data_IF_193896092572
#
_entry.id   IF_193896092572
#
_cell.length_a   1.000
_cell.length_b   1.000
_cell.length_c   1.000
_cell.angle_alpha   90.00
_cell.angle_beta   90.00
_cell.angle_gamma   90.00
#
_symmetry.space_group_name_H-M   'P 1'
#
loop_
_entity.id
_entity.type
_entity.pdbx_description
1 polymer ?
#
# COMPACT_ATOMS: atom_id res chain seq x y z
N UNK A 1 2.61 -10.18 3.05
CA UNK A 1 2.39 -8.29 3.74
C UNK A 1 1.29 -8.43 3.67
N UNK A 2 0.76 -7.57 4.68
CA UNK A 2 -0.99 -7.18 5.14
C UNK A 2 -1.35 -5.93 5.17
N UNK A 3 -1.98 -5.28 4.29
CA UNK A 3 -2.23 -4.13 4.17
C UNK A 3 -3.53 -3.57 4.13
N UNK A 4 -3.95 -1.92 4.79
CA UNK A 4 -5.38 -1.79 4.75
C UNK A 4 -6.08 -2.05 2.90
N UNK A 5 -6.97 -2.11 2.44
CA UNK A 5 -7.47 -2.43 1.52
C UNK A 5 -7.84 -1.06 0.56
N UNK A 6 -7.32 -0.07 1.00
CA UNK A 6 -7.00 1.37 0.13
C UNK A 6 -5.80 1.32 0.02
N UNK A 7 -4.93 1.02 0.51
CA UNK A 7 -3.59 1.40 0.72
C UNK A 7 -3.17 0.40 -0.27
N UNK A 8 -3.74 -1.34 0.18
CA UNK A 8 -3.09 -2.50 -0.66
C UNK A 8 -3.73 -2.10 -2.35
N UNK A 9 -5.18 -1.59 -2.36
CA UNK A 9 -5.11 -1.22 -4.20
C UNK A 9 -4.26 -0.16 -4.73
N UNK A 10 -3.83 0.75 -4.10
CA UNK A 10 -2.65 1.45 -4.66
C UNK A 10 -1.15 1.19 -5.06
N UNK A 11 -1.38 0.16 -3.88
CA UNK A 11 0.02 -0.65 -4.01
C UNK A 11 -0.21 -1.70 -5.40
N UNK A 12 -1.02 -2.10 -5.66
CA UNK A 12 -1.49 -3.30 -6.78
C UNK A 12 -1.39 -2.39 -7.84
N UNK A 13 -2.49 -1.57 -8.15
CA UNK A 13 -1.86 -0.55 -9.19
C UNK A 13 -0.58 -0.26 -9.77
N UNK A 14 -0.02 0.74 -8.39
CA UNK A 14 1.48 0.71 -8.76
C UNK A 14 2.05 -0.35 -9.72
N UNK A 15 2.15 -1.51 -8.78
CA UNK A 15 2.87 -2.93 -9.22
C UNK A 15 2.47 -3.43 -10.83
N UNK A 16 1.00 -2.76 -11.08
CA UNK A 16 1.01 -3.71 -12.45
C UNK A 16 1.15 -2.15 -13.66
N UNK A 17 1.15 -1.24 -12.85
CA UNK A 17 1.29 0.16 -14.24
C UNK A 17 2.69 0.59 -14.19
N UNK A 18 3.47 0.28 -13.08
CA UNK A 18 4.94 0.94 -13.34
C UNK A 18 6.08 -0.18 -12.51
N UNK A 19 5.50 -0.93 -11.88
CA UNK A 19 6.49 -1.85 -11.42
C UNK A 19 6.43 -3.45 -12.08
N UNK A 20 6.95 -4.38 -11.11
CA UNK A 20 7.32 -5.71 -12.05
C UNK A 20 6.50 -6.49 -11.92
N UNK A 21 5.19 -6.59 -11.49
CA UNK A 21 4.01 -7.06 -10.94
C UNK A 21 3.92 -7.67 -9.73
N UNK A 22 2.77 -8.34 -9.04
CA UNK A 22 2.29 -8.32 -7.53
C UNK A 22 2.77 -9.91 -7.43
N UNK A 23 2.92 -10.83 -8.29
CA UNK A 23 2.50 -12.13 -7.63
C UNK A 23 1.06 -12.45 -7.71
N UNK A 24 0.99 -13.41 -6.00
CA UNK A 24 -0.32 -13.83 -5.67
C UNK A 24 -0.73 -12.86 -4.93
N UNK A 25 -1.91 -12.34 -4.98
CA UNK A 25 -2.33 -11.39 -4.07
C UNK A 25 -4.19 -11.79 -3.42
N UNK A 26 -4.04 -11.96 -2.18
CA UNK A 26 -5.72 -12.44 -1.15
C UNK A 26 -6.35 -11.55 -0.65
N UNK A 27 -7.34 -11.52 -0.83
CA UNK A 27 -8.08 -10.66 0.32
C UNK A 27 -8.45 -11.06 1.41
N UNK A 28 -8.31 -11.11 3.17
CA UNK A 28 -9.00 -11.33 4.06
C UNK A 28 -9.12 -10.62 5.11
N UNK A 29 -10.49 -10.95 5.51
CA UNK A 29 -11.19 -10.08 6.40
C UNK A 29 -10.87 -8.65 6.38
N UNK A 30 -11.37 -8.06 4.98
CA UNK A 30 -10.90 -6.22 4.48
C UNK A 30 -9.79 -6.66 4.68
N UNK A 31 -8.81 -6.98 4.33
CA UNK A 31 -7.62 -6.41 4.06
C UNK A 31 -6.85 -7.20 2.97
N UNK A 32 -5.75 -6.69 2.29
CA UNK A 32 -5.07 -6.84 1.14
C UNK A 32 -3.82 -7.80 1.57
N UNK A 33 -3.96 -8.92 1.44
CA UNK A 33 -2.89 -10.18 1.36
C UNK A 33 -1.74 -10.03 0.26
N UNK A 34 -1.00 -9.56 0.44
CA UNK A 34 0.57 -9.51 -1.07
C UNK A 34 1.06 -10.50 -0.31
N UNK A 35 1.75 -12.07 -1.48
CA UNK A 35 2.58 -12.99 -0.95
C UNK A 35 3.73 -12.59 -1.18
N UNK A 36 4.86 -12.59 -1.05
CA UNK A 36 6.20 -11.80 -0.42
C UNK A 36 7.06 -12.87 -0.56
N UNK A 37 8.48 -12.66 -0.98
CA UNK A 37 9.53 -13.81 -0.89
C UNK A 37 9.70 -14.08 0.62
N UNK A 38 9.96 -15.32 1.00
CA UNK A 38 11.18 -15.25 2.15
C UNK A 38 11.78 -14.51 3.05
N UNK A 39 11.76 -13.88 4.19
CA UNK A 39 12.75 -12.88 4.50
C UNK A 39 12.02 -11.34 4.26
N UNK A 40 11.14 -11.43 3.58
CA UNK A 40 10.30 -9.87 3.26
C UNK A 40 10.38 -9.55 4.77
N UNK A 41 9.56 -10.35 5.74
CA UNK A 41 8.57 -9.75 6.67
C UNK A 41 9.87 -9.48 7.74
N UNK A 42 11.10 -9.63 8.01
CA UNK A 42 12.27 -9.23 8.87
C UNK A 42 12.52 -7.91 8.19
N UNK A 43 13.02 -8.45 6.50
CA UNK A 43 13.67 -6.62 5.99
C UNK A 43 12.30 -5.71 6.10
N UNK A 44 11.51 -5.74 5.05
CA UNK A 44 11.32 -4.66 5.09
C UNK A 44 10.83 -3.80 6.04
N UNK A 45 10.46 -3.99 7.94
CA UNK A 45 10.26 -2.92 8.34
C UNK A 45 11.87 -2.11 8.51
N UNK A 46 12.69 -2.64 8.76
CA UNK A 46 14.11 -2.19 8.68
C UNK A 46 14.38 -1.58 7.51
N UNK A 47 13.90 -1.67 6.44
CA UNK A 47 13.95 -0.52 4.93
C UNK A 47 13.21 0.64 5.19
N UNK A 48 12.36 0.45 5.83
CA UNK A 48 10.86 1.29 6.00
C UNK A 48 11.69 2.47 6.91
N UNK A 49 12.29 2.09 7.83
CA UNK A 49 12.84 3.09 8.83
C UNK A 49 13.99 3.44 8.65
N UNK A 50 15.07 2.83 7.83
CA UNK A 50 16.23 3.51 7.45
C UNK A 50 16.13 4.60 6.21
N UNK A 51 14.96 4.18 5.52
CA UNK A 51 14.80 5.67 4.37
C UNK A 51 13.67 6.14 4.60
N UNK A 52 13.79 6.46 5.95
CA UNK A 52 12.77 7.21 6.93
C UNK A 52 11.07 7.59 6.30
N UNK A 53 10.76 6.63 5.56
CA UNK A 53 8.98 6.31 5.16
C UNK A 53 8.21 5.56 6.49
N UNK A 54 9.21 5.74 7.78
CA UNK A 54 8.67 4.61 8.81
C UNK A 54 7.35 5.38 9.39
N UNK A 55 6.76 6.80 9.19
CA UNK A 55 5.67 7.55 9.52
C UNK A 55 4.60 7.96 8.61
N UNK A 56 5.21 8.28 7.12
CA UNK A 56 4.80 8.40 6.38
C UNK A 56 3.89 7.17 5.49
N UNK A 57 4.43 6.16 5.47
CA UNK A 57 3.82 4.47 5.14
C UNK A 57 3.23 3.66 6.51
N UNK A 58 1.98 3.45 6.04
CA UNK A 58 1.13 2.61 6.84
C UNK A 58 1.85 1.40 7.08
N UNK A 59 2.15 1.23 8.09
CA UNK A 59 3.03 -0.14 8.55
C UNK A 59 2.28 -1.21 8.34
N UNK A 60 3.01 -2.43 7.10
CA UNK A 60 2.62 -3.75 6.42
C UNK A 60 2.40 -4.34 7.96
N UNK A 61 1.44 -5.33 8.06
CA UNK A 61 1.48 -6.04 9.09
C UNK A 61 2.16 -7.24 8.20
N UNK A 62 3.30 -8.19 9.05
CA UNK A 62 4.58 -9.13 8.08
C UNK A 62 3.68 -10.19 8.85
N UNK A 63 3.49 -11.15 8.09
CA UNK A 63 3.45 -12.36 8.70
C UNK A 63 4.53 -13.90 8.42
N UNK A 64 5.05 -13.77 9.68
CA UNK A 64 6.11 -15.10 9.95
C UNK A 64 7.26 -14.90 8.77
N UNK A 65 8.18 -15.98 8.81
CA UNK A 65 9.04 -16.33 7.97
C UNK A 65 8.80 -16.11 6.54
N UNK A 66 7.35 -16.16 6.31
CA UNK A 66 6.67 -16.54 5.25
C UNK A 66 6.79 -17.81 4.54
N UNK A 67 6.75 -19.32 5.89
CA UNK A 67 7.14 -20.73 5.41
C UNK A 67 5.61 -21.16 6.41
N UNK A 68 4.37 -20.55 6.38
CA UNK A 68 3.29 -20.88 6.28
C UNK A 68 2.25 -19.98 6.19
N UNK A 69 1.25 -19.35 5.36
CA UNK A 69 0.45 -18.96 5.12
C UNK A 69 -0.69 -19.56 4.76
N UNK A 70 -2.16 -19.28 5.83
CA UNK A 70 -3.42 -20.34 4.75
C UNK A 70 -3.84 -19.50 3.49
N UNK A 71 -3.48 -19.79 2.64
CA UNK A 71 -4.30 -19.51 1.49
C UNK A 71 -5.48 -19.97 1.14
N UNK A 72 -6.11 -18.51 0.72
CA UNK A 72 -7.78 -18.59 0.38
C UNK A 72 -7.81 -20.23 -0.51
N UNK A 73 -9.20 -20.70 -0.72
CA UNK A 73 -9.53 -22.12 -1.31
C UNK A 73 -9.42 -21.66 -2.97
N UNK A 74 -8.61 -22.05 -3.61
CA UNK A 74 -8.92 -21.54 -5.23
C UNK A 74 -9.93 -21.69 -6.14
N UNK A 75 -11.55 -21.93 -5.22
CA UNK A 75 -12.97 -22.22 -5.40
C UNK A 75 -13.54 -21.23 -4.39
N UNK A 76 -14.51 -20.17 -4.71
CA UNK A 76 -15.01 -19.48 -3.88
C UNK A 76 -15.96 -20.27 -3.04
N UNK A 77 -15.62 -20.56 -2.24
CA UNK A 77 -16.68 -20.92 -0.80
C UNK A 77 -17.66 -19.90 -0.62
N UNK A 78 -19.16 -20.06 -0.99
CA UNK A 78 -19.96 -19.00 -0.24
C UNK A 78 -20.26 -18.41 0.94
N UNK A 79 -19.11 -18.22 1.36
CA UNK A 79 -18.84 -17.52 2.88
C UNK A 79 -17.69 -15.75 2.62
N UNK A 80 -18.01 -15.20 3.25
CA UNK A 80 -17.34 -13.91 3.65
C UNK A 80 -15.86 -14.17 3.72
N UNK A 81 -15.07 -15.55 3.34
CA UNK A 81 -13.69 -15.83 3.49
C UNK A 81 -12.72 -15.66 2.87
N UNK A 82 -11.51 -16.10 3.38
CA UNK A 82 -10.33 -15.59 2.30
C UNK A 82 -10.96 -15.96 0.75
N UNK A 83 -10.29 -14.49 -0.25
CA UNK A 83 -10.49 -14.92 -1.75
C UNK A 83 -9.15 -14.56 -2.50
N UNK A 84 -8.86 -15.32 -3.64
CA UNK A 84 -7.87 -14.49 -4.75
C UNK A 84 -8.44 -12.81 -5.01
N UNK A 85 -7.98 -12.40 -5.18
CA UNK A 85 -7.75 -11.00 -6.31
C UNK A 85 -6.66 -11.58 -7.43
N UNK A 86 -5.37 -11.95 -6.86
CA UNK A 86 -4.55 -12.37 -7.99
C UNK A 86 -4.21 -14.22 -7.66
N UNK A 87 -4.75 -14.68 -8.09
CA UNK A 87 -4.43 -16.48 -7.68
C UNK A 87 -2.83 -16.63 -8.80
N UNK A 88 -2.45 -17.41 -8.10
CA UNK A 88 -1.30 -18.15 -8.67
C UNK A 88 -1.53 -19.32 -9.63
N UNK A 89 -0.96 -18.59 -11.12
CA UNK A 89 -1.07 -19.36 -11.81
C UNK A 89 -0.06 -20.91 -12.50
N UNK A 90 0.92 -21.02 -11.59
CA UNK A 90 1.78 -21.85 -11.45
C UNK A 90 2.01 -22.36 -9.90
N UNK A 91 2.74 -23.86 -9.72
CA UNK A 91 2.86 -23.97 -8.22
C UNK A 91 4.05 -23.36 -7.46
N UNK A 92 5.09 -22.38 -8.47
CA UNK A 92 6.02 -21.86 -7.77
C UNK A 92 5.82 -20.24 -8.23
N UNK A 93 5.19 -19.87 -8.13
CA UNK A 93 4.64 -18.41 -8.53
C UNK A 93 5.62 -17.33 -8.18
N UNK A 94 6.07 -16.18 -9.02
CA UNK A 94 7.41 -15.51 -8.88
C UNK A 94 6.66 -14.67 -7.56
N UNK A 95 7.37 -14.38 -6.31
CA UNK A 95 7.39 -13.47 -4.99
C UNK A 95 8.10 -12.09 -5.27
N UNK A 96 7.59 -10.88 -5.17
CA UNK A 96 8.08 -9.59 -4.55
C UNK A 96 8.89 -9.85 -3.22
N UNK A 97 10.36 -9.19 -3.62
CA UNK A 97 11.04 -9.15 -2.37
C UNK A 97 10.94 -8.22 -1.59
N UNK A 98 11.66 -7.68 -0.69
CA UNK A 98 11.10 -6.46 0.58
C UNK A 98 11.58 -5.36 -0.46
N UNK A 99 12.66 -4.91 -1.16
CA UNK A 99 12.65 -4.15 -2.39
C UNK A 99 11.61 -3.62 -3.09
N UNK A 100 11.12 -4.16 -3.80
CA UNK A 100 9.78 -4.12 -4.81
C UNK A 100 8.35 -4.37 -3.87
N UNK A 101 8.68 -4.44 -2.64
CA UNK A 101 7.04 -4.89 -1.53
C UNK A 101 7.07 -2.90 -1.34
N UNK A 102 8.54 -2.48 -0.46
CA UNK A 102 9.13 -0.69 -0.08
C UNK A 102 8.51 -0.46 -1.77
N UNK A 103 9.61 -0.51 -2.80
CA UNK A 103 9.13 0.35 -4.18
C UNK A 103 7.17 0.21 -4.01
N UNK A 104 6.56 -0.37 -3.58
CA UNK A 104 5.08 -0.22 -4.02
C UNK A 104 4.90 0.48 -2.89
N UNK A 105 5.06 0.43 -1.52
CA UNK A 105 4.59 1.18 -0.64
C UNK A 105 4.79 2.83 -0.54
N UNK A 106 5.90 3.45 -0.92
CA UNK A 106 6.53 4.50 -1.57
C UNK A 106 5.56 5.49 -1.95
N UNK A 107 5.84 4.35 -3.20
CA UNK A 107 4.92 5.12 -4.76
C UNK A 107 3.54 5.11 -4.57
N UNK A 108 2.31 4.02 -3.40
CA UNK A 108 1.50 4.56 -3.59
C UNK A 108 0.84 5.53 -2.26
N UNK A 109 2.34 5.75 -1.47
CA UNK A 109 1.84 6.89 -0.27
C UNK A 109 1.93 8.26 -1.69
N UNK A 110 2.99 8.33 -2.49
CA UNK A 110 3.35 9.47 -3.12
C UNK A 110 2.08 9.69 -4.08
N UNK A 111 1.24 8.67 -4.63
CA UNK A 111 0.54 8.95 -5.43
C UNK A 111 -0.67 9.25 -4.51
N UNK A 112 -1.03 8.75 -3.14
CA UNK A 112 -2.07 9.37 -2.24
C UNK A 112 -1.66 11.04 -2.41
N UNK A 113 -0.73 11.48 -1.90
CA UNK A 113 0.00 12.70 -1.62
C UNK A 113 -0.14 13.94 -2.85
N UNK A 114 -0.31 13.31 -4.23
CA UNK A 114 -0.27 14.11 -5.37
C UNK A 114 -1.91 13.98 -5.63
N UNK A 115 -3.16 13.11 -5.23
CA UNK A 115 -4.27 13.23 -5.64
C UNK A 115 -4.72 14.33 -4.55
N UNK A 116 -3.97 14.30 -3.09
CA UNK A 116 -4.71 14.83 -2.09
C UNK A 116 -4.47 16.67 -2.73
N UNK A 117 -2.93 16.92 -3.47
CA UNK A 117 -2.99 18.15 -3.58
C UNK A 117 -3.96 18.95 -4.85
N UNK A 118 -4.42 17.44 -5.81
CA UNK A 118 -4.63 17.71 -6.39
C UNK A 118 -6.21 18.08 -6.30
N UNK A 119 -7.13 17.74 -5.33
CA UNK A 119 -8.07 17.69 -4.47
C UNK A 119 -8.22 19.08 -3.70
N UNK A 120 -7.49 19.60 -3.16
CA UNK A 120 -7.04 20.37 -2.62
C UNK A 120 -8.51 22.28 -3.29
N UNK A 121 -8.84 21.87 -2.43
CA UNK A 121 -10.16 23.30 -2.93
C UNK A 121 -9.64 24.74 -2.46
N UNK A 122 -8.20 24.62 -2.15
CA UNK A 122 -8.00 26.18 -1.36
C UNK A 122 -6.94 26.15 -2.26
N UNK A 123 -8.00 27.87 -2.85
CA UNK A 123 -6.84 28.29 -4.32
C UNK A 123 -5.44 28.73 -3.43
N UNK A 124 -4.30 28.07 -4.30
CA UNK A 124 -3.25 28.82 -3.95
C UNK A 124 -3.03 30.27 -3.31
N UNK A 125 -2.48 30.42 -2.20
CA UNK A 125 -2.23 32.03 -1.59
C UNK A 125 -1.94 33.05 -2.72
N UNK A 126 -2.98 33.50 -3.37
CA UNK A 126 -2.94 34.94 -3.98
C UNK A 126 -1.83 35.56 -3.22
N UNK A 127 -0.54 35.99 -4.13
CA UNK A 127 0.60 37.07 -2.79
C UNK A 127 -0.10 38.22 -3.00
N UNK A 128 -1.00 39.14 -3.73
CA UNK A 128 -1.05 40.05 -3.66
C UNK A 128 -2.65 40.29 -3.01
N UNK A 129 -3.02 39.55 -1.87
CA UNK A 129 -4.54 39.68 -1.20
C UNK A 129 -4.38 39.96 0.16
N UNK A 130 -4.39 41.28 0.19
CA UNK A 130 -3.89 41.95 1.35
C UNK A 130 -5.37 42.41 1.94
N UNK A 131 -5.53 41.47 2.94
CA UNK A 131 -6.51 41.43 3.66
C UNK A 131 -6.46 42.15 4.88
N UNK A 132 -7.10 43.55 4.80
CA UNK A 132 -7.30 44.76 5.68
C UNK A 132 -7.40 44.43 7.02
N UNK A 133 -7.34 44.00 7.99
CA UNK A 133 -7.58 43.96 9.29
C UNK A 133 -8.22 45.19 9.84
N UNK A 134 -9.87 44.86 9.93
CA UNK A 134 -10.62 45.82 10.67
C UNK A 134 -11.17 45.81 12.06
N UNK A 135 -10.82 44.77 12.93
CA UNK A 135 -10.99 44.60 13.97
C UNK A 135 -10.21 45.68 14.89
N UNK A 136 -9.50 46.87 14.33
CA UNK A 136 -8.87 48.21 15.27
C UNK A 136 -10.03 49.25 14.96
N UNK A 137 -11.29 49.48 14.95
CA UNK A 137 -12.06 50.48 15.10
C UNK A 137 -12.86 50.44 16.36
N UNK A 138 -12.61 50.84 17.21
CA UNK A 138 -12.88 51.72 18.50
C UNK A 138 -12.24 52.79 18.74
#
# INVERSE_FOLDING_TARGET
>A
VNVDPVFGRRMLDKLWTEGPGSGPVAVHRGRTLLFAAPGTAQRLPALLDWEEWGEEVPRPLCHGLGDAVTVPPLAPSGSAGPRWLVAPDTRHPWLPGPEVVLWACVRAVRAASAADVRVSIFPPADPGANVYDVSRRR
#
